data_IF_920279924329
#
_entry.id   IF_920279924329
#
_cell.length_a   1.000
_cell.length_b   1.000
_cell.length_c   1.000
_cell.angle_alpha   90.00
_cell.angle_beta   90.00
_cell.angle_gamma   90.00
#
_symmetry.space_group_name_H-M   'P 1'
#
loop_
_entity.id
_entity.type
_entity.pdbx_description
1 polymer ?
#
# COMPACT_ATOMS: atom_id res chain seq x y z
N UNK A 1 22.75 -11.22 -21.99
CA UNK A 1 21.58 -10.44 -21.37
C UNK A 1 20.58 -9.58 -22.59
N UNK A 2 19.08 -10.15 -22.11
CA UNK A 2 18.28 -9.91 -22.67
C UNK A 2 17.88 -8.28 -22.34
N UNK A 3 17.43 -7.35 -23.29
CA UNK A 3 16.58 -6.17 -22.83
C UNK A 3 15.91 -6.15 -22.02
N UNK A 4 14.80 -7.12 -21.72
CA UNK A 4 13.61 -7.20 -21.13
C UNK A 4 14.15 -7.32 -19.79
N UNK A 5 15.06 -7.97 -19.56
CA UNK A 5 15.95 -7.92 -17.96
C UNK A 5 16.57 -6.85 -18.07
N UNK A 6 17.67 -6.10 -18.66
CA UNK A 6 18.18 -5.17 -18.56
C UNK A 6 17.82 -3.71 -17.90
N UNK A 7 16.23 -3.39 -18.80
CA UNK A 7 15.09 -2.99 -18.08
C UNK A 7 14.81 -3.23 -16.55
N UNK A 8 14.50 -4.27 -16.09
CA UNK A 8 14.49 -4.90 -14.93
C UNK A 8 15.15 -4.59 -13.79
N UNK A 9 16.42 -4.94 -13.94
CA UNK A 9 17.64 -4.21 -13.25
C UNK A 9 17.87 -2.41 -13.36
N UNK A 10 17.84 -2.02 -14.39
CA UNK A 10 17.51 -0.51 -14.55
C UNK A 10 16.94 0.11 -13.60
N UNK A 11 15.11 -0.74 -13.46
CA UNK A 11 14.65 0.18 -12.50
C UNK A 11 14.26 -0.52 -10.99
N UNK A 12 15.53 -1.21 -10.62
CA UNK A 12 16.05 -1.93 -9.88
C UNK A 12 16.77 -0.92 -9.08
N UNK A 13 17.95 -0.54 -9.91
CA UNK A 13 18.68 0.32 -9.68
C UNK A 13 18.56 1.27 -8.97
N UNK A 14 17.06 2.04 -10.14
CA UNK A 14 16.67 3.50 -9.39
C UNK A 14 15.79 2.89 -8.16
N UNK A 15 16.02 2.38 -7.41
CA UNK A 15 15.37 2.03 -6.18
C UNK A 15 17.01 1.47 -5.23
N UNK A 16 18.03 1.06 -5.64
CA UNK A 16 18.87 0.86 -4.84
C UNK A 16 19.09 -0.52 -4.90
N UNK A 17 18.29 -1.34 -5.17
CA UNK A 17 18.21 -2.85 -4.85
C UNK A 17 18.56 -4.19 -5.91
N UNK A 18 19.73 -3.33 -6.42
CA UNK A 18 20.35 -4.52 -7.08
C UNK A 18 21.89 -4.71 -7.01
N UNK A 19 22.24 -6.46 -6.91
CA UNK A 19 23.31 -6.56 -6.80
C UNK A 19 24.78 -6.21 -6.89
N UNK A 20 25.76 -6.40 -6.29
CA UNK A 20 27.36 -5.89 -7.37
C UNK A 20 27.33 -7.17 -9.06
N UNK A 21 27.16 -7.76 -8.60
CA UNK A 21 27.06 -9.25 -9.65
C UNK A 21 25.81 -8.54 -10.62
N UNK A 22 24.80 -8.31 -10.17
CA UNK A 22 23.89 -7.65 -11.13
C UNK A 22 24.53 -6.34 -12.07
N UNK A 23 25.19 -5.66 -11.63
CA UNK A 23 25.36 -4.57 -12.11
C UNK A 23 26.53 -4.97 -12.93
N UNK A 24 27.31 -5.37 -12.68
CA UNK A 24 28.51 -6.34 -14.01
C UNK A 24 28.31 -6.16 -14.91
N UNK A 25 26.91 -7.43 -14.49
CA UNK A 25 26.25 -8.03 -15.78
C UNK A 25 25.82 -7.23 -16.87
N UNK A 26 24.49 -6.08 -16.08
CA UNK A 26 24.45 -5.12 -16.52
C UNK A 26 24.98 -4.47 -17.78
N UNK A 27 26.07 -3.92 -17.13
CA UNK A 27 27.43 -3.13 -17.09
C UNK A 27 27.57 -3.81 -18.88
N UNK A 28 28.11 -4.76 -18.54
CA UNK A 28 28.35 -5.09 -20.19
C UNK A 28 27.19 -5.56 -21.08
N UNK A 29 26.03 -5.44 -20.99
CA UNK A 29 25.10 -5.16 -21.82
C UNK A 29 25.01 -4.08 -22.34
N UNK A 30 25.14 -2.61 -21.31
CA UNK A 30 25.11 -1.38 -21.89
C UNK A 30 26.58 -1.02 -22.75
N UNK A 31 27.01 -1.53 -22.71
CA UNK A 31 28.36 -1.16 -23.77
C UNK A 31 27.94 -2.23 -24.99
N UNK A 32 27.15 -2.91 -25.37
CA UNK A 32 26.40 -3.51 -26.35
C UNK A 32 25.46 -3.01 -26.78
N UNK A 33 24.53 -2.75 -26.34
CA UNK A 33 23.32 -2.36 -26.47
C UNK A 33 22.56 -0.92 -26.24
N UNK A 34 22.77 -0.08 -27.64
CA UNK A 34 22.70 1.31 -27.42
C UNK A 34 21.29 2.15 -26.84
N UNK A 35 20.47 0.87 -27.15
CA UNK A 35 18.88 1.74 -26.97
C UNK A 35 19.02 1.62 -24.93
N UNK A 36 19.02 0.66 -24.38
CA UNK A 36 19.65 0.29 -23.09
C UNK A 36 20.96 1.43 -22.49
N UNK A 37 21.20 1.67 -22.93
CA UNK A 37 22.31 3.14 -22.80
C UNK A 37 21.62 3.90 -22.45
N UNK A 38 20.80 4.62 -23.54
CA UNK A 38 19.95 5.38 -23.43
C UNK A 38 18.95 6.21 -22.42
N UNK A 39 18.71 4.51 -22.30
CA UNK A 39 17.67 4.43 -21.05
C UNK A 39 18.48 4.65 -19.60
N UNK A 40 19.60 4.57 -19.49
CA UNK A 40 20.41 4.38 -18.20
C UNK A 40 21.07 5.34 -18.12
N UNK A 41 21.35 6.61 -19.69
CA UNK A 41 21.61 7.93 -19.16
C UNK A 41 20.49 8.68 -18.50
N UNK A 42 19.37 8.38 -19.23
CA UNK A 42 17.69 9.17 -18.84
C UNK A 42 17.63 9.14 -17.46
N UNK A 43 17.68 7.96 -16.92
CA UNK A 43 17.71 7.59 -15.48
C UNK A 43 18.49 7.97 -14.67
N UNK A 44 19.93 8.64 -15.10
CA UNK A 44 21.18 8.97 -14.44
C UNK A 44 20.77 10.47 -14.45
N UNK A 45 20.10 10.84 -15.57
CA UNK A 45 19.88 12.56 -15.31
C UNK A 45 18.74 13.35 -14.44
N UNK A 46 17.58 12.38 -14.44
CA UNK A 46 16.69 12.38 -13.49
C UNK A 46 17.15 11.90 -12.28
N UNK A 47 18.18 11.60 -11.85
CA UNK A 47 18.34 10.92 -10.61
C UNK A 47 19.25 12.24 -10.18
N UNK A 48 20.23 12.80 -11.00
CA UNK A 48 20.79 14.22 -10.43
C UNK A 48 19.94 15.50 -10.81
N UNK A 49 19.13 15.60 -11.41
CA UNK A 49 17.95 16.55 -11.35
C UNK A 49 17.02 16.22 -9.94
N UNK A 50 16.81 15.24 -9.54
CA UNK A 50 16.00 14.89 -8.51
C UNK A 50 16.69 14.66 -7.00
N UNK A 51 18.25 14.80 -7.25
CA UNK A 51 19.21 15.28 -6.16
C UNK A 51 19.34 16.82 -6.18
N UNK A 52 19.39 17.82 -6.75
CA UNK A 52 19.90 18.90 -6.76
C UNK A 52 18.41 19.67 -5.92
N UNK A 53 17.43 19.00 -6.51
CA UNK A 53 16.32 19.92 -5.87
C UNK A 53 16.29 18.99 -4.95
N UNK A 54 16.87 18.14 -3.92
CA UNK A 54 17.26 18.22 -2.27
C UNK A 54 18.37 18.97 -1.65
N UNK A 55 18.08 20.12 -1.56
CA UNK A 55 18.70 21.33 -1.12
C UNK A 55 18.55 20.68 0.73
N UNK A 56 18.84 19.84 0.75
CA UNK A 56 18.68 19.48 2.65
C UNK A 56 20.70 19.30 2.65
N UNK A 57 20.71 20.01 3.80
CA UNK A 57 22.03 19.64 4.41
C UNK A 57 22.19 18.53 4.56
N UNK A 58 23.33 17.96 4.12
CA UNK A 58 23.88 16.68 3.82
C UNK A 58 24.15 16.43 5.37
N UNK A 59 23.86 15.24 5.63
CA UNK A 59 24.31 14.66 7.81
C UNK A 59 25.58 15.64 8.06
N UNK A 60 25.00 16.37 8.97
CA UNK A 60 26.14 16.84 9.88
C UNK A 60 27.55 16.41 10.23
N UNK A 61 28.56 17.07 9.75
CA UNK A 61 29.95 16.23 10.44
C UNK A 61 29.73 15.54 11.45
N UNK A 62 28.75 15.64 13.10
CA UNK A 62 28.34 14.79 13.76
C UNK A 62 27.84 13.52 13.37
N UNK A 63 27.07 13.60 12.21
CA UNK A 63 26.44 12.27 12.07
C UNK A 63 27.41 11.58 11.02
N UNK A 64 28.47 11.84 10.44
CA UNK A 64 29.87 11.21 9.84
C UNK A 64 30.48 10.93 11.29
N UNK A 65 30.62 11.48 12.29
CA UNK A 65 31.63 10.71 13.30
C UNK A 65 30.42 9.73 14.54
N UNK A 66 29.34 9.21 13.95
CA UNK A 66 28.60 8.47 14.60
C UNK A 66 29.33 7.13 13.64
N UNK A 67 30.43 6.25 14.46
CA UNK A 67 30.71 5.32 14.46
C UNK A 67 30.00 3.93 13.71
N UNK A 68 29.98 4.22 12.13
CA UNK A 68 29.16 3.21 11.72
C UNK A 68 29.92 1.55 11.44
N UNK A 69 30.67 1.64 12.26
CA UNK A 69 31.36 0.22 12.46
C UNK A 69 30.49 -0.39 14.11
N UNK A 70 30.38 0.55 14.47
CA UNK A 70 29.41 0.40 15.61
C UNK A 70 27.83 -0.19 15.08
N UNK A 71 27.44 0.34 14.22
CA UNK A 71 25.81 -0.07 13.76
C UNK A 71 25.96 -1.82 12.64
N UNK A 72 27.07 -2.03 12.64
CA UNK A 72 27.45 -3.36 12.28
C UNK A 72 27.70 -3.85 12.97
N UNK A 73 28.31 -3.88 14.14
CA UNK A 73 28.66 -4.49 14.90
C UNK A 73 27.57 -5.08 16.60
N UNK A 74 26.80 -3.98 16.12
CA UNK A 74 25.80 -4.51 16.72
C UNK A 74 24.36 -5.65 16.73
N UNK A 75 24.67 -5.85 15.47
CA UNK A 75 23.65 -6.72 14.72
C UNK A 75 24.64 -8.16 15.09
N UNK A 76 25.98 -8.39 15.13
CA UNK A 76 26.89 -9.19 14.98
C UNK A 76 26.91 -9.64 16.44
N UNK A 77 26.86 -9.08 17.91
CA UNK A 77 27.15 -9.20 18.53
C UNK A 77 26.45 -9.15 19.87
N UNK A 78 25.28 -8.68 19.69
CA UNK A 78 24.41 -8.54 21.07
C UNK A 78 23.02 -9.46 21.04
N UNK A 79 22.66 -10.20 19.73
CA UNK A 79 21.27 -10.95 19.68
C UNK A 79 21.75 -12.63 19.64
N UNK A 80 23.06 -13.26 19.22
CA UNK A 80 22.95 -14.46 19.66
C UNK A 80 22.83 -14.98 20.86
N UNK A 81 22.82 -14.58 21.82
CA UNK A 81 22.74 -15.25 23.09
C UNK A 81 21.35 -14.96 24.04
N UNK A 82 20.58 -13.67 23.64
CA UNK A 82 19.26 -13.75 24.04
C UNK A 82 18.06 -13.93 22.92
N UNK A 83 18.71 -14.33 21.53
CA UNK A 83 17.65 -14.98 20.64
C UNK A 83 17.93 -16.66 20.87
N UNK A 84 18.45 -17.18 21.23
CA UNK A 84 18.89 -18.26 21.30
C UNK A 84 18.16 -18.93 22.48
N UNK A 85 18.20 -17.72 23.50
CA UNK A 85 17.15 -18.21 25.30
C UNK A 85 15.80 -17.74 24.56
N UNK A 86 15.44 -16.68 23.68
CA UNK A 86 14.59 -16.72 23.66
C UNK A 86 13.57 -17.87 22.56
N UNK A 87 14.48 -18.50 21.38
CA UNK A 87 14.09 -19.67 20.79
C UNK A 87 13.94 -21.33 21.79
N UNK A 88 14.17 -21.04 22.49
CA UNK A 88 14.20 -22.11 23.35
C UNK A 88 12.70 -21.71 24.21
N UNK A 89 12.42 -20.89 24.66
CA UNK A 89 11.14 -20.43 25.56
C UNK A 89 10.12 -20.30 24.30
N UNK A 90 10.68 -19.52 22.71
CA UNK A 90 9.57 -19.97 21.64
C UNK A 90 8.21 -20.38 21.44
N UNK A 91 8.53 -21.96 21.88
CA UNK A 91 7.65 -23.09 21.71
C UNK A 91 6.94 -22.78 22.38
N UNK A 92 6.84 -22.33 23.54
CA UNK A 92 6.10 -22.22 24.71
C UNK A 92 5.35 -20.83 25.14
N UNK A 93 6.04 -20.17 24.50
CA UNK A 93 5.25 -18.70 24.77
C UNK A 93 3.94 -17.95 23.81
N UNK A 94 4.17 -18.72 22.10
CA UNK A 94 3.62 -18.57 21.30
C UNK A 94 2.40 -18.55 21.48
N UNK A 95 2.09 -20.26 21.64
CA UNK A 95 0.41 -20.74 21.95
C UNK A 95 -0.57 -19.37 23.62
N UNK A 96 0.35 -19.25 24.45
CA UNK A 96 -0.21 -18.20 25.68
C UNK A 96 -0.22 -17.29 25.27
N UNK A 97 0.88 -16.44 24.41
CA UNK A 97 0.93 -15.26 23.95
C UNK A 97 -0.85 -14.92 22.85
N UNK A 98 -1.07 -16.08 21.97
CA UNK A 98 -1.98 -15.73 21.21
C UNK A 98 -3.75 -16.18 21.90
N UNK A 99 -3.78 -16.63 23.09
CA UNK A 99 -4.43 -16.57 23.83
C UNK A 99 -4.58 -15.69 24.86
N UNK A 100 -3.57 -15.20 25.16
CA UNK A 100 -4.00 -13.54 25.64
C UNK A 100 -4.21 -12.33 24.74
N UNK A 101 -3.91 -12.59 23.77
CA UNK A 101 -4.49 -11.83 22.64
C UNK A 101 -5.79 -12.15 22.31
N UNK A 102 -6.68 -12.79 22.29
CA UNK A 102 -7.90 -13.14 21.65
C UNK A 102 -8.70 -13.00 23.46
N UNK A 103 -7.87 -13.29 24.57
CA UNK A 103 -8.65 -13.08 25.48
C UNK A 103 -9.13 -11.54 25.80
N UNK A 104 -7.94 -11.08 25.23
CA UNK A 104 -7.53 -9.23 25.50
C UNK A 104 -8.79 -8.56 24.62
N UNK A 105 -8.59 -9.13 23.31
CA UNK A 105 -9.75 -8.88 22.36
C UNK A 105 -11.17 -9.01 22.33
N UNK A 106 -11.39 -10.30 23.09
CA UNK A 106 -12.54 -10.45 23.44
C UNK A 106 -13.12 -9.64 24.47
N UNK A 107 -12.32 -9.32 25.35
CA UNK A 107 -12.62 -8.39 26.72
C UNK A 107 -13.09 -6.89 26.16
N UNK A 108 -12.05 -6.44 25.53
CA UNK A 108 -12.20 -5.35 24.81
C UNK A 108 -13.34 -5.26 23.93
N UNK A 109 -13.79 -6.44 23.56
CA UNK A 109 -15.32 -6.19 22.44
C UNK A 109 -15.78 -6.22 23.75
N UNK A 110 -16.05 -7.15 24.67
CA UNK A 110 -17.44 -7.06 25.63
C UNK A 110 -17.05 -5.85 26.54
N UNK A 111 -16.32 -4.99 26.58
CA UNK A 111 -16.52 -3.33 27.21
C UNK A 111 -16.61 -2.16 26.29
N UNK A 112 -16.27 -2.58 24.80
CA UNK A 112 -16.91 -1.94 23.74
C UNK A 112 -18.47 -1.34 24.41
N UNK A 113 -18.80 -0.63 24.93
CA UNK A 113 -19.87 0.37 24.88
C UNK A 113 -20.39 0.41 23.74
N UNK A 114 -21.70 -0.17 23.45
CA UNK A 114 -22.64 0.17 22.21
C UNK A 114 -22.68 1.28 21.90
N UNK A 115 -21.61 2.16 21.35
CA UNK A 115 -22.66 3.65 21.31
C UNK A 115 -23.30 3.40 20.07
N UNK A 116 -24.39 3.54 20.20
CA UNK A 116 -25.86 3.43 19.37
C UNK A 116 -25.42 3.96 17.87
N UNK A 117 -25.23 3.47 16.87
CA UNK A 117 -24.92 3.75 15.44
C UNK A 117 -25.72 4.52 15.29
N UNK A 118 -24.65 6.03 15.92
CA UNK A 118 -26.02 7.33 15.09
C UNK A 118 -25.36 6.87 13.12
N UNK A 119 -26.93 6.07 12.93
CA UNK A 119 -26.80 6.36 11.29
C UNK A 119 -27.46 8.06 11.17
N UNK A 120 -26.42 8.81 10.63
CA UNK A 120 -26.87 9.97 10.30
C UNK A 120 -28.10 10.09 9.20
N UNK A 121 -28.80 11.37 10.04
CA UNK A 121 -30.45 11.49 9.50
C UNK A 121 -29.90 11.47 7.86
N UNK A 122 -30.67 10.86 7.13
CA UNK A 122 -30.81 10.63 5.37
C UNK A 122 -30.74 11.84 5.52
N UNK A 123 -31.75 12.87 5.92
CA UNK A 123 -31.67 14.58 5.42
C UNK A 123 -30.40 15.09 5.71
N UNK A 124 -29.43 14.61 6.00
CA UNK A 124 -27.84 15.85 6.26
C UNK A 124 -27.70 14.68 4.70
N UNK A 125 -27.52 13.45 4.12
CA UNK A 125 -27.26 13.65 2.59
C UNK A 125 -27.97 13.96 1.28
N UNK A 126 -29.18 14.18 1.77
CA UNK A 126 -30.05 14.90 1.12
C UNK A 126 -30.31 16.62 1.00
N UNK A 127 -29.51 17.39 2.25
CA UNK A 127 -29.55 18.20 2.02
C UNK A 127 -27.64 18.81 1.26
N UNK A 128 -26.84 17.77 1.15
CA UNK A 128 -25.49 17.72 0.86
C UNK A 128 -24.92 17.41 -0.95
N UNK A 129 -26.44 16.87 -0.95
CA UNK A 129 -26.73 16.60 -2.66
C UNK A 129 -27.22 17.43 -3.44
N UNK A 130 -27.82 18.78 -2.70
CA UNK A 130 -27.94 20.05 -3.13
C UNK A 130 -29.35 19.57 -4.42
N UNK A 131 -30.30 18.92 -3.99
CA UNK A 131 -31.48 18.11 -4.87
C UNK A 131 -32.64 18.24 -4.11
N UNK A 132 -32.85 20.04 -3.76
CA UNK A 132 -34.27 20.40 -3.14
C UNK A 132 -34.88 20.54 -4.40
N UNK A 133 -35.68 20.10 -4.56
CA UNK A 133 -36.33 20.59 -5.83
C UNK A 133 -37.44 21.69 -5.51
N UNK A 134 -36.79 22.91 -6.50
CA UNK A 134 -37.79 24.22 -5.62
C UNK A 134 -39.11 23.83 -6.43
N UNK A 135 -40.12 23.82 -5.66
CA UNK A 135 -41.35 24.03 -6.32
C UNK A 135 -41.94 23.53 -7.52
N UNK A 136 -42.76 22.29 -7.10
CA UNK A 136 -43.57 22.09 -8.05
C UNK A 136 -45.26 21.95 -7.03
N UNK A 137 -45.88 23.15 -7.45
CA UNK A 137 -47.18 23.00 -7.04
C UNK A 137 -48.51 21.74 -7.25
N UNK A 138 -49.44 21.32 -6.41
CA UNK A 138 -49.77 20.42 -5.80
C UNK A 138 -50.60 19.60 -7.46
N UNK A 139 -50.20 18.56 -7.74
CA UNK A 139 -50.91 17.56 -8.26
C UNK A 139 -50.59 16.17 -7.27
N UNK A 140 -51.76 16.32 -6.86
CA UNK A 140 -52.22 14.99 -6.90
C UNK A 140 -53.07 14.07 -7.46
N UNK A 141 -51.96 13.08 -7.63
CA UNK A 141 -52.21 11.46 -8.30
C UNK A 141 -50.95 10.24 -6.95
N UNK A 142 -52.08 10.10 -6.34
CA UNK A 142 -50.93 8.62 -5.43
C UNK A 142 -51.21 7.26 -6.99
N UNK A 143 -49.97 7.25 -7.45
CA UNK A 143 -49.92 6.05 -8.17
C UNK A 143 -48.67 5.08 -7.14
N UNK A 144 -49.40 4.09 -6.43
CA UNK A 144 -48.67 3.43 -6.05
C UNK A 144 -47.75 2.14 -6.90
N UNK A 145 -46.92 2.23 -7.03
CA UNK A 145 -45.92 1.46 -7.67
C UNK A 145 -46.22 0.16 -7.11
N UNK A 146 -46.92 -0.88 -7.83
CA UNK A 146 -47.08 -1.93 -6.96
C UNK A 146 -45.73 -3.03 -7.53
N UNK A 147 -45.11 -4.04 -6.26
CA UNK A 147 -44.21 -4.99 -6.84
C UNK A 147 -43.72 -5.96 -7.84
N UNK A 148 -45.11 -5.60 -8.74
CA UNK A 148 -45.20 -6.68 -9.68
C UNK A 148 -44.61 -5.95 -11.04
N UNK A 149 -44.39 -4.30 -11.01
CA UNK A 149 -43.63 -3.53 -11.97
C UNK A 149 -41.76 -3.85 -12.04
N UNK A 150 -41.75 -3.90 -11.08
CA UNK A 150 -40.09 -4.19 -10.65
C UNK A 150 -39.77 -5.78 -11.19
N UNK A 151 -40.46 -6.35 -11.03
CA UNK A 151 -40.52 -7.94 -11.51
C UNK A 151 -40.22 -8.29 -13.08
N UNK A 152 -40.66 -7.01 -13.72
CA UNK A 152 -40.77 -7.07 -15.29
C UNK A 152 -39.15 -6.08 -15.73
N UNK A 153 -39.14 -5.21 -14.89
CA UNK A 153 -37.78 -4.51 -14.97
C UNK A 153 -36.44 -5.33 -15.00
N UNK A 154 -36.35 -6.65 -14.12
CA UNK A 154 -35.28 -7.06 -13.77
C UNK A 154 -35.15 -8.46 -14.64
N UNK A 155 -36.36 -9.20 -15.46
CA UNK A 155 -36.42 -10.08 -16.58
C UNK A 155 -35.87 -9.14 -17.60
N UNK A 156 -35.86 -8.67 -17.96
CA UNK A 156 -35.51 -7.53 -19.28
C UNK A 156 -34.26 -7.35 -19.41
N UNK A 157 -33.24 -7.50 -18.16
CA UNK A 157 -32.06 -6.96 -17.84
C UNK A 157 -31.16 -8.29 -18.33
N UNK A 158 -31.51 -9.51 -18.47
CA UNK A 158 -30.75 -10.71 -18.04
C UNK A 158 -30.79 -11.52 -19.63
N UNK A 159 -31.23 -11.25 -20.33
CA UNK A 159 -30.85 -11.76 -22.20
C UNK A 159 -30.05 -10.88 -23.04
N UNK A 160 -29.04 -10.14 -22.36
CA UNK A 160 -28.58 -9.19 -23.14
C UNK A 160 -26.77 -9.49 -23.21
N UNK A 161 -26.23 -10.28 -22.77
CA UNK A 161 -25.12 -10.33 -22.77
C UNK A 161 -24.26 -12.08 -22.33
N UNK A 162 -24.49 -12.43 -23.82
CA UNK A 162 -23.80 -13.18 -24.21
C UNK A 162 -23.20 -13.65 -25.76
N UNK A 163 -23.17 -12.47 -26.59
CA UNK A 163 -22.33 -12.63 -28.08
C UNK A 163 -21.74 -11.77 -28.20
N UNK A 164 -20.35 -11.92 -28.40
CA UNK A 164 -18.91 -11.43 -29.10
C UNK A 164 -17.59 -11.28 -28.52
#
# INVERSE_FOLDING_TARGET
MRCRVARGLLREMARGAVSSEDRATLQGHLETCPRCAREARALEATRRLLGALVEGEGPSSAFCRLPWGKLAESREGRAEGWIDAFALFAPRLIPAAAVMVVLLGGLTYLFQPLEPRRVAPLDRYLEASGVVPQEMGPLSETTTLTQDDVLALVLLRDEGVVAR
#
